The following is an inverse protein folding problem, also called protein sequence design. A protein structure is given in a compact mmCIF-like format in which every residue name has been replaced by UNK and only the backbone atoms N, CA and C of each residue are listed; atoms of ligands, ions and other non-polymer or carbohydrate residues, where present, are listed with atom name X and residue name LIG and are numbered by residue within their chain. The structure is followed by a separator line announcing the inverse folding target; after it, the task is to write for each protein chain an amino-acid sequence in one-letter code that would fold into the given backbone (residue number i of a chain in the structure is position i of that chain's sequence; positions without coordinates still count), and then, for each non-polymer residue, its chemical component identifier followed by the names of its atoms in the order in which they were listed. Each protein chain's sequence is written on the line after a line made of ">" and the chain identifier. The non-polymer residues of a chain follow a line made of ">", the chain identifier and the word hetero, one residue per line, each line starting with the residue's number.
data_IF_758990169134
#
_entry.id   IF_758990169134
#
_cell.length_a   1.000
_cell.length_b   1.000
_cell.length_c   1.000
_cell.angle_alpha   90.00
_cell.angle_beta   90.00
_cell.angle_gamma   90.00
#
_symmetry.space_group_name_H-M   'P 1'
#
loop_
_entity.id
_entity.type
_entity.pdbx_description
1 polymer ?
#
# COMPACT_ATOMS: atom_id res chain seq x y z
N UNK A 1 6.22 -10.59 -30.77
CA UNK A 1 7.16 -10.57 -29.44
C UNK A 1 7.68 -11.84 -29.65
N UNK A 2 9.31 -11.24 -29.19
CA UNK A 2 10.10 -13.08 -29.00
C UNK A 2 9.66 -13.40 -27.38
N UNK A 3 9.50 -14.91 -27.25
CA UNK A 3 9.30 -15.88 -26.14
C UNK A 3 10.19 -14.66 -25.06
N UNK A 4 11.12 -15.06 -25.43
CA UNK A 4 12.10 -14.26 -23.90
C UNK A 4 11.29 -13.06 -23.29
N UNK A 5 10.40 -11.64 -24.38
CA UNK A 5 9.79 -10.66 -23.89
C UNK A 5 8.62 -11.03 -23.19
N UNK A 6 7.80 -11.99 -23.87
CA UNK A 6 6.74 -12.57 -23.14
C UNK A 6 7.04 -13.02 -21.69
N UNK A 7 7.82 -14.01 -21.55
CA UNK A 7 8.44 -14.12 -20.09
C UNK A 7 9.04 -13.19 -19.06
N UNK A 8 9.72 -12.27 -19.62
CA UNK A 8 9.83 -11.28 -19.03
C UNK A 8 8.57 -10.42 -18.71
N UNK A 9 7.53 -9.79 -19.15
CA UNK A 9 6.53 -9.33 -19.25
C UNK A 9 5.72 -9.93 -17.89
N UNK A 10 5.38 -11.14 -18.39
CA UNK A 10 4.64 -12.05 -16.85
C UNK A 10 5.97 -12.06 -15.45
N UNK A 11 6.62 -12.46 -15.68
CA UNK A 11 7.39 -12.35 -14.06
C UNK A 11 7.52 -10.74 -13.35
N UNK A 12 7.64 -9.95 -14.53
CA UNK A 12 7.08 -8.60 -13.86
C UNK A 12 5.83 -8.21 -13.80
N UNK A 13 4.91 -8.73 -14.56
CA UNK A 13 3.51 -8.60 -14.01
C UNK A 13 3.27 -9.33 -12.72
N UNK A 14 3.96 -10.53 -12.63
CA UNK A 14 3.74 -11.30 -10.97
C UNK A 14 4.37 -10.44 -10.24
N UNK A 15 5.49 -9.65 -10.01
CA UNK A 15 6.35 -8.80 -9.48
C UNK A 15 5.10 -7.35 -8.62
N UNK A 16 4.86 -6.80 -9.70
CA UNK A 16 3.56 -5.87 -9.21
C UNK A 16 2.76 -6.48 -8.96
N UNK A 17 2.14 -7.81 -9.22
CA UNK A 17 0.61 -8.23 -8.60
C UNK A 17 1.10 -8.61 -6.86
N UNK A 18 1.86 -8.69 -6.52
CA UNK A 18 2.61 -9.55 -5.44
C UNK A 18 2.65 -8.19 -4.52
N UNK A 19 3.51 -7.35 -5.25
CA UNK A 19 4.08 -5.69 -4.67
C UNK A 19 2.35 -5.13 -4.18
N UNK A 20 1.34 -5.34 -4.86
CA UNK A 20 -0.09 -5.00 -4.53
C UNK A 20 -0.62 -5.79 -3.40
N UNK A 21 -0.40 -6.64 -3.27
CA UNK A 21 -1.25 -7.98 -2.55
C UNK A 21 -0.44 -7.37 -1.36
N UNK A 22 0.76 -6.90 -1.09
CA UNK A 22 1.54 -6.93 0.39
C UNK A 22 1.47 -5.53 0.40
N UNK A 23 1.47 -4.85 -0.17
CA UNK A 23 0.90 -2.85 -0.21
C UNK A 23 -0.49 -3.11 0.82
N UNK A 24 -1.44 -3.63 0.67
CA UNK A 24 -2.93 -3.84 1.25
C UNK A 24 -2.58 -4.36 2.45
N UNK A 25 -2.10 -5.73 2.16
CA UNK A 25 -1.33 -6.13 3.95
C UNK A 25 -0.92 -5.34 4.53
N UNK A 26 0.09 -4.78 3.91
CA UNK A 26 0.72 -3.26 4.71
C UNK A 26 -0.42 -2.56 5.47
N UNK A 27 -1.20 -2.04 4.77
CA UNK A 27 -2.61 -0.79 4.99
C UNK A 27 -3.53 -1.54 6.02
N UNK A 28 -3.59 -2.92 5.88
CA UNK A 28 -4.49 -3.77 6.78
C UNK A 28 -3.92 -3.97 8.32
N UNK A 29 -2.45 -4.19 8.07
CA UNK A 29 -1.66 -4.54 9.28
C UNK A 29 -1.23 -3.17 10.00
N UNK A 30 -1.26 -1.75 9.36
CA UNK A 30 -1.59 -0.24 9.64
C UNK A 30 -2.56 -0.11 10.76
N UNK A 31 -3.77 -0.67 10.04
CA UNK A 31 -5.19 -0.18 10.51
C UNK A 31 -5.28 -1.48 11.86
N UNK A 32 -4.80 -2.46 11.97
CA UNK A 32 -4.60 -3.35 13.13
C UNK A 32 -3.86 -2.79 14.20
N UNK A 33 -2.63 -1.99 14.13
CA UNK A 33 -1.36 -1.61 14.93
C UNK A 33 -2.38 -0.45 15.50
N UNK A 34 -2.79 0.54 14.63
CA UNK A 34 -3.42 2.12 15.17
C UNK A 34 -4.61 1.69 15.86
N UNK A 35 -5.71 0.30 15.57
CA UNK A 35 -6.74 0.44 16.26
C UNK A 35 -6.35 0.00 17.79
N UNK A 36 -5.09 -0.92 18.07
CA UNK A 36 -4.55 -1.70 19.23
C UNK A 36 -3.49 -0.89 19.93
N UNK A 37 -2.87 0.11 19.27
CA UNK A 37 -1.99 0.66 19.81
C UNK A 37 -2.50 2.31 19.78
N UNK A 38 -3.36 2.46 20.05
CA UNK A 38 -3.90 4.02 19.86
C UNK A 38 -3.60 5.07 21.61
N UNK A 39 -3.78 3.82 22.78
CA UNK A 39 -3.11 4.19 23.64
C UNK A 39 -1.40 4.04 23.90
N UNK A 40 -0.56 3.71 23.54
CA UNK A 40 0.72 3.34 23.15
C UNK A 40 1.22 4.63 22.59
N UNK A 41 0.49 4.75 21.40
CA UNK A 41 1.18 5.95 20.43
C UNK A 41 0.95 7.40 21.17
N UNK A 42 0.28 7.75 21.59
CA UNK A 42 -0.20 9.12 22.58
C UNK A 42 1.06 9.21 23.84
N UNK A 43 1.41 7.79 24.37
CA UNK A 43 2.19 7.53 25.55
C UNK A 43 3.73 7.42 25.08
N UNK A 44 3.97 6.85 23.51
CA UNK A 44 5.48 7.49 23.35
C UNK A 44 5.66 8.69 22.43
N UNK A 45 4.53 9.09 21.63
CA UNK A 45 4.50 10.41 20.83
C UNK A 45 4.22 11.55 21.10
N UNK A 46 2.90 11.59 22.10
CA UNK A 46 2.55 12.44 22.70
C UNK A 46 3.37 13.64 23.30
N UNK A 47 4.46 13.32 23.97
CA UNK A 47 5.34 14.04 24.51
C UNK A 47 6.20 14.68 23.37
N UNK A 48 6.38 14.66 21.96
CA UNK A 48 7.22 14.91 21.00
C UNK A 48 6.61 16.06 20.46
N UNK A 49 4.89 15.83 20.34
CA UNK A 49 4.28 16.55 19.43
C UNK A 49 2.93 17.33 19.80
N UNK A 50 2.54 17.03 21.17
CA UNK A 50 1.20 17.41 21.85
C UNK A 50 0.16 17.35 20.85
N UNK A 51 -0.31 16.43 20.23
CA UNK A 51 -1.67 16.04 19.06
C UNK A 51 -2.48 15.89 19.80
N UNK A 52 -3.40 16.43 19.71
CA UNK A 52 -5.28 15.72 20.35
C UNK A 52 -5.13 14.10 18.97
N UNK A 53 -6.11 13.49 19.82
CA UNK A 53 -6.61 12.08 19.14
C UNK A 53 -7.04 12.22 18.10
N UNK A 54 -7.57 13.47 17.87
CA UNK A 54 -8.64 13.01 16.68
C UNK A 54 -7.04 13.90 15.07
N UNK A 55 -6.51 14.59 15.70
CA UNK A 55 -4.69 14.73 14.80
C UNK A 55 -4.49 13.73 14.27
N UNK A 56 -4.04 12.72 15.41
CA UNK A 56 -3.46 11.29 15.19
C UNK A 56 -4.16 10.48 14.31
N UNK A 57 -5.76 10.19 14.31
CA UNK A 57 -6.57 9.97 13.37
C UNK A 57 -6.82 10.45 12.43
N UNK A 58 -6.71 11.75 11.73
CA UNK A 58 -6.32 12.34 10.91
C UNK A 58 -5.33 12.18 9.67
N UNK A 59 -4.21 12.08 10.41
CA UNK A 59 -2.80 12.04 9.96
C UNK A 59 -2.77 10.48 9.60
N UNK A 60 -3.19 9.42 10.45
CA UNK A 60 -3.40 8.16 10.06
C UNK A 60 -3.90 7.54 9.19
N UNK A 61 -5.46 8.17 9.02
CA UNK A 61 -6.29 8.35 7.88
C UNK A 61 -5.82 8.71 6.84
N UNK A 62 -5.34 10.03 6.37
CA UNK A 62 -4.73 10.49 5.38
C UNK A 62 -3.28 9.26 4.49
N UNK A 63 -2.40 9.38 6.02
CA UNK A 63 -1.55 8.42 5.37
C UNK A 63 -2.24 7.45 4.71
N UNK A 64 -3.16 5.94 5.45
CA UNK A 64 -3.29 5.19 5.07
C UNK A 64 -4.10 5.35 3.73
N UNK A 65 -4.49 6.57 3.18
CA UNK A 65 -5.73 6.55 2.20
C UNK A 65 -4.76 7.17 0.51
N UNK A 66 -3.25 7.96 1.21
CA UNK A 66 -1.85 7.55 0.52
C UNK A 66 -1.47 6.78 0.05
N UNK A 67 -1.13 5.93 1.08
CA UNK A 67 -0.42 4.66 0.64
C UNK A 67 -1.61 4.06 -0.42
N UNK A 68 -2.72 3.83 0.22
CA UNK A 68 -4.27 2.70 -1.05
C UNK A 68 -3.58 3.65 -2.31
N UNK A 69 -3.46 4.34 -2.69
CA UNK A 69 -3.49 5.17 -3.66
C UNK A 69 -2.55 5.04 -4.33
N UNK A 70 -0.73 5.53 -4.04
CA UNK A 70 0.30 4.86 -4.27
C UNK A 70 0.11 2.99 -5.11
N UNK A 71 -0.16 2.59 -3.80
CA UNK A 71 -0.48 0.86 -3.97
C UNK A 71 -1.33 0.78 -5.54
N UNK A 72 -2.58 1.66 -5.46
CA UNK A 72 -3.08 1.13 -6.86
C UNK A 72 -2.38 1.87 -7.86
N UNK A 73 -1.70 3.13 -7.71
CA UNK A 73 -1.53 3.91 -8.91
C UNK A 73 -0.24 3.38 -10.01
N UNK A 74 0.59 2.64 -8.70
CA UNK A 74 2.15 2.38 -9.18
C UNK A 74 2.11 0.59 -9.45
N UNK A 75 1.44 -0.41 -8.79
CA UNK A 75 1.53 -1.51 -8.90
C UNK A 75 0.21 -2.49 -9.05
N UNK A 76 -1.21 -1.76 -9.49
CA UNK A 76 -2.30 -2.34 -9.62
C UNK A 76 -2.53 -1.79 -11.06
N UNK A 77 -2.64 -0.77 -11.38
CA UNK A 77 -2.75 -0.33 -12.66
C UNK A 77 -1.89 -0.97 -13.61
N UNK A 78 -0.02 -0.53 -13.44
CA UNK A 78 0.68 -1.22 -14.57
C UNK A 78 0.27 -3.02 -14.57
N UNK A 79 0.31 -3.65 -13.31
CA UNK A 79 0.17 -5.19 -13.80
C UNK A 79 -1.45 -5.21 -14.40
N UNK A 80 -2.52 -4.53 -14.42
CA UNK A 80 -3.75 -4.54 -15.25
C UNK A 80 -3.38 -4.00 -16.71
N UNK A 81 -2.54 -3.12 -17.14
CA UNK A 81 -2.02 -3.03 -18.34
C UNK A 81 -1.73 -3.69 -19.22
N UNK A 82 -0.26 -4.82 -18.11
CA UNK A 82 0.47 -5.49 -18.85
C UNK A 82 -0.92 -7.19 -18.85
N UNK A 83 -1.34 -7.11 -18.31
CA UNK A 83 -2.37 -8.31 -18.39
C UNK A 83 -3.56 -8.14 -19.68
N UNK A 84 -3.57 -6.85 -19.92
CA UNK A 84 -4.76 -6.62 -21.00
C UNK A 84 -4.24 -6.96 -22.47
N UNK A 85 -2.34 -6.52 -22.12
CA UNK A 85 -1.67 -6.34 -23.42
C UNK A 85 -1.49 -7.81 -23.64
N UNK A 86 -1.07 -8.78 -23.18
CA UNK A 86 -0.61 -9.67 -23.53
C UNK A 86 -1.86 -10.98 -23.34
N UNK A 87 -3.08 -10.36 -22.89
CA UNK A 87 -4.49 -11.44 -23.20
C UNK A 87 -5.02 -10.71 -24.49
N UNK A 88 -4.62 -9.96 -25.83
CA UNK A 88 -4.40 -9.62 -26.54
C UNK A 88 -3.53 -10.14 -28.00
#
# INVERSE_FOLDING_TARGET
>A
MTDANVELFEVFSNALFYCWIFGFLLILAWVGIFKFSRSFIQRFHGGMFSLSDHELDVISYCGMGLLKLAVILFFFFPWLAIRIMLST
#
